data_IF_540597742078
#
_entry.id   IF_540597742078
#
_cell.length_a   1.000
_cell.length_b   1.000
_cell.length_c   1.000
_cell.angle_alpha   90.00
_cell.angle_beta   90.00
_cell.angle_gamma   90.00
#
_symmetry.space_group_name_H-M   'P 1'
#
loop_
_entity.id
_entity.type
_entity.pdbx_description
1 polymer ?
#
# COMPACT_ATOMS: atom_id res chain seq x y z
N UNK A 1 -14.33 -28.75 -15.38
CA UNK A 1 -13.53 -28.24 -16.46
C UNK A 1 -12.18 -27.03 -15.57
N UNK A 2 -11.60 -27.75 -16.28
CA UNK A 2 -9.94 -27.08 -15.67
C UNK A 2 -9.88 -26.15 -16.44
N UNK A 3 -10.00 -24.71 -15.77
CA UNK A 3 -9.54 -23.04 -16.60
C UNK A 3 -8.34 -23.54 -16.55
N UNK A 4 -7.19 -23.88 -17.46
CA UNK A 4 -5.50 -23.66 -17.70
C UNK A 4 -5.55 -21.55 -18.10
N UNK A 5 -5.07 -21.29 -16.84
CA UNK A 5 -4.26 -19.85 -17.47
C UNK A 5 -3.61 -20.17 -18.50
N UNK A 6 -3.48 -19.40 -19.53
CA UNK A 6 -2.84 -18.99 -20.73
C UNK A 6 -1.68 -18.56 -20.63
N UNK A 7 -0.56 -18.73 -21.56
CA UNK A 7 0.83 -18.07 -21.72
C UNK A 7 0.54 -16.56 -22.23
N UNK A 8 0.88 -16.12 -21.25
CA UNK A 8 1.05 -14.43 -21.80
C UNK A 8 -0.05 -13.79 -20.69
N UNK A 9 -0.90 -14.69 -20.16
CA UNK A 9 -1.98 -14.31 -19.13
C UNK A 9 -1.58 -13.41 -17.66
N UNK A 10 -2.47 -12.19 -17.63
CA UNK A 10 -2.39 -10.98 -16.73
C UNK A 10 -2.67 -11.98 -15.56
N UNK A 11 -1.87 -12.80 -14.34
CA UNK A 11 -2.75 -13.03 -13.00
C UNK A 11 -2.68 -12.35 -11.92
N UNK A 12 -2.82 -12.26 -10.74
CA UNK A 12 -2.63 -11.62 -9.28
C UNK A 12 -2.41 -12.94 -8.20
N UNK A 13 -1.36 -13.00 -7.66
CA UNK A 13 -1.05 -14.24 -6.99
C UNK A 13 -0.38 -13.58 -5.59
N UNK A 14 -0.42 -14.48 -4.42
CA UNK A 14 0.31 -14.15 -3.25
C UNK A 14 1.19 -14.93 -3.04
N UNK A 15 2.53 -13.51 -2.73
CA UNK A 15 3.58 -14.39 -2.79
C UNK A 15 4.58 -13.39 -1.35
N UNK A 16 4.72 -14.18 0.06
CA UNK A 16 5.26 -14.58 1.33
C UNK A 16 4.03 -12.76 1.61
N UNK A 17 2.54 -13.69 1.81
CA UNK A 17 1.88 -12.75 2.40
C UNK A 17 1.27 -11.48 1.70
N UNK A 18 2.05 -10.89 0.47
CA UNK A 18 1.56 -9.44 -0.43
C UNK A 18 0.54 -10.38 -1.55
N UNK A 19 0.19 -9.36 -2.06
CA UNK A 19 -0.30 -9.96 -3.13
C UNK A 19 0.50 -8.90 -4.47
N UNK A 20 0.64 -9.64 -5.57
CA UNK A 20 1.17 -9.31 -6.53
C UNK A 20 0.98 -9.43 -7.80
N UNK A 21 0.59 -8.47 -8.79
CA UNK A 21 0.15 -8.63 -10.26
C UNK A 21 1.63 -9.33 -10.89
N UNK A 22 1.42 -9.91 -12.05
CA UNK A 22 2.50 -10.58 -13.19
C UNK A 22 1.93 -11.39 -14.65
N UNK A 23 2.58 -12.03 -14.86
CA UNK A 23 2.45 -12.51 -16.18
C UNK A 23 2.74 -14.03 -16.16
N UNK A 24 1.38 -14.91 -16.05
CA UNK A 24 2.08 -16.46 -16.43
C UNK A 24 2.66 -16.89 -17.44
N UNK A 25 3.71 -18.02 -17.22
CA UNK A 25 4.82 -18.02 -18.58
C UNK A 25 4.50 -19.41 -18.64
N UNK A 26 4.48 -20.25 -17.46
CA UNK A 26 4.74 -21.89 -17.84
C UNK A 26 3.94 -22.69 -17.06
N UNK A 27 2.90 -23.35 -16.87
CA UNK A 27 3.02 -24.37 -15.65
C UNK A 27 4.30 -25.94 -15.66
N UNK A 28 4.64 -26.13 -14.57
CA UNK A 28 5.56 -27.47 -14.34
C UNK A 28 4.78 -28.22 -13.27
N UNK A 29 4.39 -29.16 -13.50
CA UNK A 29 3.64 -29.73 -12.65
C UNK A 29 2.66 -29.48 -11.85
N UNK A 30 2.93 -29.04 -10.39
CA UNK A 30 2.25 -28.57 -9.65
C UNK A 30 2.21 -26.82 -9.50
N UNK A 31 3.53 -26.39 -10.21
CA UNK A 31 3.84 -25.10 -9.88
C UNK A 31 4.06 -24.58 -11.08
N UNK A 32 3.78 -22.99 -10.81
CA UNK A 32 3.22 -22.22 -11.98
C UNK A 32 4.73 -20.78 -11.92
N UNK A 33 5.17 -20.39 -13.47
CA UNK A 33 6.31 -19.88 -13.49
C UNK A 33 5.20 -18.40 -13.81
N UNK A 34 5.63 -17.43 -13.11
CA UNK A 34 5.02 -16.26 -13.05
C UNK A 34 6.18 -15.29 -13.69
N UNK A 35 6.16 -14.12 -14.70
CA UNK A 35 7.17 -13.13 -14.78
C UNK A 35 6.41 -11.86 -14.22
N UNK A 36 7.49 -10.60 -13.67
CA UNK A 36 6.34 -9.45 -13.42
C UNK A 36 8.02 -8.36 -13.72
N UNK A 37 7.82 -7.18 -13.41
CA UNK A 37 8.65 -6.45 -13.94
C UNK A 37 9.92 -6.37 -13.97
N UNK A 38 10.87 -5.68 -14.37
CA UNK A 38 12.45 -5.81 -14.53
C UNK A 38 12.66 -7.39 -14.64
N UNK A 39 11.84 -8.49 -15.58
CA UNK A 39 12.34 -9.93 -15.24
C UNK A 39 12.44 -10.61 -14.13
N UNK A 40 11.85 -10.01 -13.06
CA UNK A 40 12.11 -11.05 -11.85
C UNK A 40 10.85 -12.12 -12.22
N UNK A 41 11.62 -13.48 -12.51
CA UNK A 41 10.68 -14.64 -11.69
C UNK A 41 10.37 -15.26 -10.70
N UNK A 42 9.14 -16.04 -10.83
CA UNK A 42 8.83 -16.26 -9.51
C UNK A 42 8.16 -17.87 -9.71
N UNK A 43 8.64 -18.86 -8.90
CA UNK A 43 8.12 -20.00 -9.14
C UNK A 43 7.03 -20.63 -7.82
N UNK A 44 5.93 -20.69 -8.03
CA UNK A 44 5.11 -20.09 -7.03
C UNK A 44 4.07 -21.87 -6.91
N UNK A 45 3.65 -22.48 -6.05
CA UNK A 45 1.72 -23.54 -6.16
C UNK A 45 1.02 -22.86 -7.04
N UNK A 46 0.19 -23.32 -8.04
CA UNK A 46 -0.55 -23.24 -8.77
C UNK A 46 -2.10 -22.09 -7.82
N UNK A 47 -2.13 -23.21 -6.68
CA UNK A 47 -3.20 -22.60 -5.71
C UNK A 47 -2.83 -20.80 -5.14
N UNK A 48 -1.72 -20.53 -5.59
CA UNK A 48 -1.47 -19.50 -5.40
C UNK A 48 -1.69 -18.00 -5.85
N UNK A 49 -2.45 -18.52 -7.20
CA UNK A 49 -3.26 -17.59 -7.56
C UNK A 49 -4.19 -17.22 -7.26
N UNK A 50 -4.60 -15.83 -7.12
CA UNK A 50 -5.47 -14.88 -6.58
C UNK A 50 -6.70 -14.64 -7.41
N UNK A 51 -6.36 -14.16 -8.73
CA UNK A 51 -6.98 -13.91 -9.92
C UNK A 51 -6.34 -14.63 -11.39
N UNK A 52 -7.33 -14.42 -11.88
CA UNK A 52 -7.02 -14.88 -13.22
C UNK A 52 -7.50 -13.58 -14.07
N UNK A 53 -6.83 -13.41 -15.00
CA UNK A 53 -7.90 -11.71 -15.79
C UNK A 53 -8.15 -12.10 -16.56
N UNK A 54 -7.83 -13.32 -17.48
CA UNK A 54 -8.03 -13.15 -19.12
C UNK A 54 -7.23 -12.52 -19.77
N UNK A 55 -6.77 -11.04 -19.65
CA UNK A 55 -5.98 -10.58 -20.37
C UNK A 55 -5.02 -10.79 -20.81
N UNK A 56 -4.53 -11.56 -21.82
CA UNK A 56 -3.07 -11.43 -22.66
C UNK A 56 -2.38 -10.39 -23.00
N UNK A 57 -0.89 -10.26 -23.04
CA UNK A 57 -0.61 -9.24 -23.24
C UNK A 57 0.46 -9.24 -24.38
N UNK A 58 -0.38 -9.92 -25.30
CA UNK A 58 -0.22 -9.67 -26.64
C UNK A 58 -0.12 -8.87 -28.06
N UNK A 59 -1.03 -7.79 -27.62
CA UNK A 59 -2.00 -7.19 -29.01
C UNK A 59 -1.59 -5.40 -28.22
N UNK A 60 -2.69 -5.18 -26.77
CA UNK A 60 -2.74 -3.99 -26.78
C UNK A 60 -2.13 -3.15 -25.45
N UNK A 61 -1.93 -4.04 -24.61
CA UNK A 61 -1.78 -3.49 -22.75
C UNK A 61 -0.03 -4.57 -22.31
N UNK A 62 0.70 -3.36 -22.12
CA UNK A 62 1.77 -4.20 -21.48
C UNK A 62 1.32 -4.44 -20.07
N UNK A 63 2.16 -5.41 -18.92
CA UNK A 63 1.68 -6.05 -17.93
C UNK A 63 2.20 -4.59 -17.27
N UNK A 64 3.10 -3.45 -17.32
CA UNK A 64 3.49 -2.28 -16.26
C UNK A 64 1.88 -1.16 -16.78
N UNK A 65 1.64 -1.19 -17.93
CA UNK A 65 0.62 -0.15 -17.99
C UNK A 65 -0.56 -0.93 -17.34
N UNK A 66 -0.83 -2.29 -17.45
CA UNK A 66 -1.39 -3.09 -16.51
C UNK A 66 -1.57 -2.53 -14.89
N UNK A 67 -0.33 -2.82 -14.62
CA UNK A 67 -0.05 -2.83 -12.70
C UNK A 67 -0.49 -0.55 -12.78
N UNK A 68 -0.05 0.20 -13.47
CA UNK A 68 -0.25 1.20 -12.91
C UNK A 68 -1.42 1.83 -12.78
N UNK A 69 -2.42 1.53 -13.87
CA UNK A 69 -3.72 1.32 -13.84
C UNK A 69 -4.48 1.11 -13.25
N UNK A 70 -4.00 -0.27 -12.82
CA UNK A 70 -4.97 -0.76 -11.45
C UNK A 70 -4.52 -0.22 -10.52
N UNK A 71 -3.12 0.47 -10.14
CA UNK A 71 -2.51 0.93 -8.53
C UNK A 71 -3.77 2.44 -8.39
N UNK A 72 -3.46 3.22 -9.74
CA UNK A 72 -4.23 4.47 -10.00
C UNK A 72 -5.55 4.24 -9.43
N UNK A 73 -6.27 3.59 -10.32
CA UNK A 73 -7.88 3.11 -9.51
C UNK A 73 -7.89 2.87 -8.52
N UNK A 74 -7.01 1.52 -7.63
CA UNK A 74 -7.01 1.46 -6.58
C UNK A 74 -6.81 2.44 -5.14
N UNK A 75 -5.78 3.66 -5.90
CA UNK A 75 -5.10 4.86 -4.94
C UNK A 75 -6.92 5.88 -5.04
N UNK A 76 -7.44 5.82 -5.52
CA UNK A 76 -8.91 6.65 -5.98
C UNK A 76 -9.97 6.16 -5.48
N UNK A 77 -9.88 4.82 -4.60
CA UNK A 77 -10.88 4.22 -4.03
C UNK A 77 -11.39 4.73 -2.99
N UNK A 78 -13.05 4.79 -2.95
CA UNK A 78 -13.23 4.56 -1.34
C UNK A 78 -14.41 3.43 -1.38
N UNK A 79 -14.27 2.66 -0.23
CA UNK A 79 -15.29 1.62 -0.66
C UNK A 79 -16.69 1.74 1.05
N UNK A 80 -16.42 2.99 1.24
CA UNK A 80 -17.59 3.62 1.93
C UNK A 80 -18.88 2.82 2.09
N UNK A 81 -19.34 3.20 0.78
CA UNK A 81 -21.42 3.32 0.43
C UNK A 81 -21.01 1.87 0.71
N UNK A 82 -19.95 0.56 -0.05
CA UNK A 82 -20.23 -0.32 -0.23
C UNK A 82 -20.41 -1.23 0.97
N UNK A 83 -19.17 -0.67 2.61
CA UNK A 83 -18.98 -1.09 3.75
C UNK A 83 -20.25 -1.17 4.47
N UNK A 84 -21.18 0.66 4.48
CA UNK A 84 -22.28 0.78 5.02
C UNK A 84 -23.46 -0.42 4.45
N UNK A 85 -23.65 -0.76 2.91
CA UNK A 85 -24.46 -1.86 2.36
C UNK A 85 -24.38 -3.01 2.84
N UNK A 86 -23.07 -3.65 3.32
CA UNK A 86 -22.86 -4.88 3.59
C UNK A 86 -22.24 -4.92 5.18
N UNK A 87 -22.14 -4.26 6.09
CA UNK A 87 -22.06 -4.36 7.48
C UNK A 87 -22.64 -4.80 8.04
N UNK A 88 -24.27 -5.21 7.55
CA UNK A 88 -25.43 -5.59 8.36
C UNK A 88 -25.81 -7.19 8.44
N UNK A 89 -24.75 -7.47 7.30
CA UNK A 89 -25.16 -8.86 6.89
C UNK A 89 -23.96 -10.21 7.71
N UNK A 90 -23.35 -9.40 8.22
CA UNK A 90 -22.36 -10.76 9.06
C UNK A 90 -21.53 -11.18 8.47
N UNK A 91 -22.16 -11.77 7.26
CA UNK A 91 -20.75 -12.68 6.25
C UNK A 91 -19.55 -12.21 5.64
N UNK A 92 -18.91 -13.15 5.26
CA UNK A 92 -17.80 -12.69 4.58
C UNK A 92 -17.73 -12.70 3.24
N UNK A 93 -17.43 -11.89 2.54
CA UNK A 93 -17.09 -11.31 1.19
C UNK A 93 -15.97 -11.52 0.37
N UNK A 94 -16.20 -11.99 -1.03
CA UNK A 94 -14.79 -12.11 -1.67
C UNK A 94 -14.73 -10.74 -1.96
N UNK A 95 -13.28 -10.56 -2.94
CA UNK A 95 -13.01 -9.34 -3.46
C UNK A 95 -14.08 -9.01 -4.71
N UNK A 96 -14.38 -10.05 -5.33
CA UNK A 96 -15.72 -9.92 -6.36
C UNK A 96 -16.32 -9.33 -6.26
N UNK A 97 -17.12 -10.04 -4.97
CA UNK A 97 -19.00 -9.27 -4.45
C UNK A 97 -18.26 -8.05 -4.44
N UNK A 98 -17.42 -7.89 -3.11
CA UNK A 98 -17.16 -6.13 -3.10
C UNK A 98 -17.19 -5.16 -4.66
N UNK A 99 -16.25 -5.81 -5.24
CA UNK A 99 -16.29 -5.15 -6.32
C UNK A 99 -17.68 -4.76 -7.21
N UNK A 100 -18.26 -6.18 -7.26
CA UNK A 100 -19.86 -6.45 -8.23
C UNK A 100 -20.66 -5.65 -7.26
N UNK A 101 -20.67 -4.94 -6.02
CA UNK A 101 -21.29 -3.84 -5.62
C UNK A 101 -20.51 -2.47 -5.69
N UNK A 102 -19.69 -1.86 -5.39
CA UNK A 102 -18.51 -0.83 -6.04
C UNK A 102 -19.20 -0.41 -7.38
N UNK A 103 -18.69 -1.11 -8.46
CA UNK A 103 -18.47 -1.14 -10.09
C UNK A 103 -19.96 -1.43 -10.64
N UNK A 104 -19.88 -0.42 -11.67
CA UNK A 104 -21.07 -1.07 -12.73
C UNK A 104 -20.86 -2.52 -13.40
N UNK A 105 -22.14 -3.29 -13.86
CA UNK A 105 -21.61 -4.31 -14.69
C UNK A 105 -22.06 -4.00 -15.79
N UNK A 106 -20.71 -4.64 -16.77
CA UNK A 106 -19.65 -5.24 -16.60
C UNK A 106 -18.60 -4.81 -15.59
N UNK A 107 -18.22 -5.23 -14.65
CA UNK A 107 -17.03 -5.03 -13.98
C UNK A 107 -15.62 -5.55 -14.44
N UNK A 108 -14.59 -4.92 -15.15
CA UNK A 108 -13.24 -5.21 -15.47
C UNK A 108 -12.49 -5.57 -14.93
N UNK A 109 -11.79 -6.51 -15.66
CA UNK A 109 -10.11 -6.87 -14.40
C UNK A 109 -9.33 -5.89 -14.00
N UNK A 110 -9.36 -4.54 -14.81
CA UNK A 110 -8.76 -3.62 -14.09
C UNK A 110 -9.33 -3.34 -12.80
N UNK A 111 -10.70 -3.21 -12.69
CA UNK A 111 -11.68 -2.76 -11.47
C UNK A 111 -11.60 -3.55 -10.29
N UNK A 112 -11.35 -5.32 -10.52
CA UNK A 112 -11.31 -6.32 -10.12
C UNK A 112 -9.67 -6.55 -8.96
N UNK A 113 -8.58 -6.04 -9.90
CA UNK A 113 -7.21 -6.42 -9.36
C UNK A 113 -7.63 -4.65 -8.33
N UNK A 114 -7.85 -3.68 -9.21
CA UNK A 114 -7.95 -2.41 -8.14
C UNK A 114 -8.57 -2.63 -6.95
N UNK A 115 -10.29 -3.21 -6.96
CA UNK A 115 -10.31 -3.18 -5.58
C UNK A 115 -9.83 -4.09 -4.45
N UNK A 116 -9.33 -5.44 -5.30
CA UNK A 116 -8.12 -6.43 -4.56
C UNK A 116 -6.97 -5.30 -3.87
N UNK A 117 -6.07 -4.85 -4.65
CA UNK A 117 -5.61 -4.03 -4.57
C UNK A 117 -5.54 -2.82 -3.04
N UNK A 118 -6.85 -2.35 -2.97
CA UNK A 118 -7.24 -1.68 -2.28
C UNK A 118 -7.60 -2.14 -1.26
N UNK A 119 -7.99 -3.41 -0.96
CA UNK A 119 -8.38 -4.48 0.20
C UNK A 119 -7.11 -5.13 1.20
N UNK A 120 -5.70 -4.85 0.12
CA UNK A 120 -5.19 -5.58 0.83
C UNK A 120 -3.83 -4.22 1.21
N UNK A 121 -4.61 -2.98 0.94
CA UNK A 121 -3.41 -2.04 1.34
C UNK A 121 -3.97 -1.23 2.87
N UNK A 122 -4.07 -1.83 3.61
CA UNK A 122 -4.22 -1.17 5.32
C UNK A 122 -5.66 -0.59 5.17
N UNK A 123 -6.91 -1.26 4.59
CA UNK A 123 -7.87 -0.80 4.27
C UNK A 123 -9.19 -0.22 5.34
N UNK A 124 -9.38 0.76 5.27
CA UNK A 124 -10.21 1.61 6.36
C UNK A 124 -11.54 0.17 7.00
N UNK A 125 -11.60 -0.26 5.76
CA UNK A 125 -13.36 -0.71 5.59
C UNK A 125 -13.42 -2.08 5.79
N UNK A 126 -12.89 -2.82 5.67
CA UNK A 126 -12.83 -4.41 5.11
C UNK A 126 -11.41 -5.04 6.24
N UNK A 127 -11.31 -5.96 6.64
CA UNK A 127 -10.61 -6.81 7.21
C UNK A 127 -10.34 -8.50 6.49
N UNK A 128 -9.05 -8.82 6.08
CA UNK A 128 -8.85 -10.07 5.83
C UNK A 128 -8.99 -11.15 6.78
N UNK A 129 -10.22 -11.93 6.53
CA UNK A 129 -10.19 -13.09 7.65
C UNK A 129 -10.49 -14.14 6.93
N UNK A 130 -9.75 -15.47 6.85
CA UNK A 130 -8.80 -16.71 6.67
C UNK A 130 -9.50 -16.37 5.21
N UNK A 131 -10.24 -16.56 4.28
CA UNK A 131 -9.92 -16.31 2.92
C UNK A 131 -10.80 -15.13 2.45
N UNK A 132 -11.99 -14.49 3.54
CA UNK A 132 -13.04 -13.91 2.84
C UNK A 132 -13.06 -12.20 4.08
N UNK A 133 -13.52 -11.06 3.19
CA UNK A 133 -13.49 -9.89 3.99
C UNK A 133 -14.36 -9.87 4.30
N UNK A 134 -14.03 -9.08 5.81
CA UNK A 134 -15.34 -9.01 6.69
C UNK A 134 -15.10 -7.50 6.73
N UNK A 135 -16.70 -6.94 6.85
CA UNK A 135 -16.90 -5.81 6.82
C UNK A 135 -16.36 -5.23 8.81
N UNK A 136 -15.65 -4.18 8.80
CA UNK A 136 -15.35 -3.57 9.71
C UNK A 136 -16.80 -3.38 10.91
N UNK A 137 -16.15 -3.07 12.47
CA UNK A 137 -17.49 -2.16 13.09
C UNK A 137 -17.27 -0.83 13.12
N UNK A 138 -18.31 -0.11 13.28
CA UNK A 138 -18.06 1.28 13.04
C UNK A 138 -17.08 1.96 13.66
N UNK A 139 -16.80 1.11 15.19
CA UNK A 139 -15.48 1.22 16.26
C UNK A 139 -14.38 1.54 15.50
N UNK A 140 -14.00 0.31 14.97
CA UNK A 140 -12.91 0.01 14.36
C UNK A 140 -12.74 0.99 12.78
N UNK A 141 -13.81 1.14 12.42
CA UNK A 141 -13.80 2.45 11.13
C UNK A 141 -13.07 3.84 11.80
N UNK A 142 -13.64 3.85 12.20
CA UNK A 142 -13.46 5.30 13.52
C UNK A 142 -12.10 5.54 14.00
N UNK A 143 -11.70 4.22 14.41
CA UNK A 143 -10.24 4.19 15.40
C UNK A 143 -9.58 4.02 14.23
N UNK A 144 -9.68 3.60 12.78
CA UNK A 144 -8.90 3.91 11.79
C UNK A 144 -8.33 5.24 11.48
N UNK A 145 -9.69 5.49 11.20
CA UNK A 145 -9.63 7.25 10.46
C UNK A 145 -9.01 7.85 11.24
N UNK A 146 -9.03 8.07 12.85
CA UNK A 146 -8.16 8.74 13.79
C UNK A 146 -6.59 8.39 13.68
N UNK A 147 -6.25 7.20 13.33
CA UNK A 147 -4.79 6.50 13.37
C UNK A 147 -4.17 6.88 12.28
N UNK A 148 -5.08 7.76 10.83
CA UNK A 148 -4.45 7.95 9.85
C UNK A 148 -4.42 9.39 10.07
N UNK A 149 -5.44 10.16 10.69
CA UNK A 149 -4.96 11.63 10.56
C UNK A 149 -4.30 11.75 11.73
N UNK A 150 -3.73 11.26 12.95
CA UNK A 150 -2.79 11.39 13.76
C UNK A 150 -1.62 11.26 13.24
N UNK A 151 -1.46 10.18 12.28
CA UNK A 151 -0.49 9.96 11.65
C UNK A 151 -0.18 10.98 10.35
N UNK A 152 -0.84 11.66 9.82
CA UNK A 152 -0.98 12.93 8.77
C UNK A 152 -0.25 14.21 9.56
N UNK A 153 -1.12 14.27 10.43
CA UNK A 153 -0.35 15.25 11.32
C UNK A 153 0.66 15.22 11.94
N UNK A 154 1.08 13.89 12.22
CA UNK A 154 2.89 13.27 12.70
C UNK A 154 3.55 14.19 11.44
N UNK A 155 2.85 13.53 10.35
CA UNK A 155 4.33 13.83 9.16
C UNK A 155 4.28 15.25 8.74
N UNK A 156 2.72 16.02 8.67
CA UNK A 156 2.71 17.45 9.01
C UNK A 156 4.00 18.08 9.32
N UNK A 157 3.97 17.80 11.02
CA UNK A 157 4.73 18.65 11.50
C UNK A 157 6.05 18.05 11.72
N UNK A 158 6.39 17.03 11.18
CA UNK A 158 7.87 16.96 10.56
C UNK A 158 8.54 17.19 9.37
N UNK A 159 7.03 17.48 8.55
CA UNK A 159 7.57 17.96 7.22
C UNK A 159 7.84 19.57 7.45
N UNK A 160 7.11 20.59 8.33
CA UNK A 160 6.95 21.60 9.09
C UNK A 160 9.01 21.75 9.80
N UNK A 161 8.97 20.99 10.34
CA UNK A 161 10.30 21.27 10.78
C UNK A 161 11.37 20.77 10.09
N UNK A 162 11.33 20.10 9.31
CA UNK A 162 12.44 19.74 8.18
C UNK A 162 12.74 20.96 7.14
N UNK A 163 11.64 21.79 6.78
CA UNK A 163 11.36 23.00 5.79
C UNK A 163 12.16 23.98 6.72
N UNK A 164 11.56 24.09 7.62
CA UNK A 164 12.26 25.01 8.72
C UNK A 164 13.97 25.29 8.86
N UNK A 165 14.58 23.83 9.42
CA UNK A 165 15.39 23.33 9.56
C UNK A 165 16.81 23.56 8.23
N UNK A 166 16.14 23.33 7.06
CA UNK A 166 17.13 23.36 6.45
C UNK A 166 16.67 24.83 5.41
N UNK A 167 16.22 25.70 5.70
CA UNK A 167 15.64 27.01 4.91
C UNK A 167 16.28 27.54 5.83
N UNK A 168 16.71 29.24 5.10
CA UNK A 168 17.62 29.97 5.69
C UNK A 168 17.13 30.91 6.88
N UNK A 169 15.75 30.63 7.72
CA UNK A 169 15.19 31.18 8.59
C UNK A 169 15.96 30.60 9.59
N UNK A 170 16.51 31.49 10.35
CA UNK A 170 17.48 31.45 12.03
C UNK A 170 16.54 31.58 13.12
N UNK A 171 15.39 32.16 13.01
CA UNK A 171 14.96 32.01 14.22
C UNK A 171 13.86 31.16 14.72
N UNK A 172 14.11 30.68 15.72
CA UNK A 172 12.94 29.11 15.65
C UNK A 172 11.89 29.31 16.35
N UNK A 173 10.52 28.98 15.68
CA UNK A 173 9.39 29.04 16.00
C UNK A 173 8.96 28.91 17.34
N UNK A 174 8.13 29.94 17.58
CA UNK A 174 7.34 30.00 19.37
C UNK A 174 6.60 28.72 19.58
N UNK A 175 6.12 28.59 18.10
CA UNK A 175 4.80 27.35 18.20
C UNK A 175 5.11 26.14 18.09
N UNK A 176 6.70 25.86 18.31
CA UNK A 176 7.36 24.31 17.83
C UNK A 176 6.78 23.46 19.06
N UNK A 177 6.13 22.22 18.73
CA UNK A 177 5.53 21.28 19.38
C UNK A 177 6.66 20.82 20.04
N UNK A 178 6.87 19.91 21.28
CA UNK A 178 7.39 19.41 22.24
C UNK A 178 8.16 18.26 21.52
N UNK A 179 8.00 18.00 20.90
CA UNK A 179 8.48 16.77 19.28
C UNK A 179 9.55 17.82 19.04
N UNK A 180 9.49 18.69 18.47
CA UNK A 180 10.08 19.59 17.28
C UNK A 180 11.63 19.65 17.64
N UNK A 181 10.74 20.73 19.43
CA UNK A 181 11.46 21.15 20.53
C UNK A 181 12.48 19.98 20.65
N UNK A 182 12.58 18.49 21.06
CA UNK A 182 13.50 17.45 21.67
C UNK A 182 13.85 17.06 20.26
N UNK A 183 13.43 17.07 19.07
CA UNK A 183 14.37 17.27 17.91
C UNK A 183 15.39 18.04 17.67
N UNK A 184 15.01 19.35 17.92
CA UNK A 184 16.15 20.28 17.74
C UNK A 184 17.56 20.20 18.83
N UNK A 185 17.07 19.85 20.12
CA UNK A 185 17.92 19.66 20.94
C UNK A 185 18.87 18.54 20.78
N UNK A 186 18.11 17.26 20.65
CA UNK A 186 19.06 16.56 19.73
C UNK A 186 20.50 16.63 19.16
N UNK A 187 19.76 17.55 17.89
CA UNK A 187 20.91 17.82 17.10
C UNK A 187 22.02 19.05 17.34
N UNK A 188 21.32 19.89 18.26
CA UNK A 188 22.36 20.49 19.03
C UNK A 188 23.30 20.01 19.85
N UNK A 189 22.64 18.97 20.74
CA UNK A 189 23.24 18.60 22.19
C UNK A 189 24.66 17.67 21.16
N UNK A 190 23.96 16.65 19.79
CA UNK A 190 25.19 16.17 19.17
C UNK A 190 25.93 16.81 18.23
N UNK A 191 25.95 18.43 17.86
CA UNK A 191 26.74 19.43 17.19
C UNK A 191 27.78 19.89 17.99
N UNK A 192 27.46 19.57 20.01
CA UNK A 192 28.59 20.01 20.47
C UNK A 192 29.56 19.13 21.15
N UNK A 193 28.52 17.84 21.51
CA UNK A 193 29.69 16.79 22.33
C UNK A 193 30.36 15.75 20.81
N UNK A 194 29.53 15.67 19.74
CA UNK A 194 29.61 14.84 18.48
C UNK A 194 29.50 13.49 18.72
N UNK A 195 30.17 12.90 18.36
CA UNK A 195 29.74 11.05 18.86
C UNK A 195 29.80 10.51 20.30
N UNK A 196 30.51 11.48 21.64
CA UNK A 196 30.31 11.75 22.64
C UNK A 196 28.76 11.72 23.71
N UNK A 197 27.96 12.52 22.72
CA UNK A 197 26.69 12.51 23.22
C UNK A 197 26.23 11.29 23.02
N UNK A 198 25.11 10.45 24.21
CA UNK A 198 24.58 9.72 24.60
C UNK A 198 23.85 9.13 23.38
N UNK A 199 22.69 10.05 23.09
CA UNK A 199 22.14 9.85 21.75
C UNK A 199 22.65 9.98 20.66
N UNK A 200 24.06 10.06 19.94
CA UNK A 200 24.32 10.66 18.99
C UNK A 200 23.86 9.86 17.92
N UNK A 201 23.63 8.40 18.06
CA UNK A 201 23.24 7.54 16.82
C UNK A 201 21.85 7.96 16.61
N UNK A 202 20.58 8.77 17.05
CA UNK A 202 19.51 9.05 17.05
C UNK A 202 19.63 10.35 16.30
N UNK A 203 20.62 11.15 16.86
CA UNK A 203 20.78 12.63 16.17
C UNK A 203 21.27 12.00 14.85
N UNK A 204 21.87 11.34 14.40
CA UNK A 204 22.54 11.12 13.12
C UNK A 204 21.27 10.67 12.25
N UNK A 205 20.82 9.39 12.62
CA UNK A 205 19.49 9.06 11.73
C UNK A 205 18.48 10.13 11.36
N UNK A 206 18.29 11.28 12.49
CA UNK A 206 17.29 12.49 12.03
C UNK A 206 18.02 13.24 11.17
N UNK A 207 19.48 13.54 11.04
CA UNK A 207 19.88 14.48 10.37
C UNK A 207 19.99 13.08 8.46
N UNK A 208 20.23 12.34 8.68
CA UNK A 208 19.82 11.30 7.63
C UNK A 208 18.53 11.40 6.87
N UNK A 209 17.47 12.01 8.08
CA UNK A 209 15.94 11.75 7.22
C UNK A 209 16.01 13.05 6.64
N UNK A 210 16.38 14.33 7.19
CA UNK A 210 16.60 15.59 6.96
C UNK A 210 16.69 16.10 5.17
N UNK A 211 18.27 14.79 5.17
CA UNK A 211 19.27 15.13 4.08
C UNK A 211 18.47 14.38 2.82
N UNK A 212 18.03 13.27 2.38
CA UNK A 212 17.34 12.85 1.47
C UNK A 212 16.41 13.81 0.52
N UNK A 213 15.64 14.76 1.05
CA UNK A 213 14.55 15.83 0.55
C UNK A 213 15.72 17.07 0.15
N UNK A 214 16.87 17.75 0.36
CA UNK A 214 16.90 17.90 -0.31
C UNK A 214 18.67 17.55 -1.26
N UNK A 215 17.98 17.33 -2.64
CA UNK A 215 17.98 16.72 -3.90
C UNK A 215 17.29 17.24 -5.02
N UNK A 216 17.92 18.83 -5.41
CA UNK A 216 17.04 19.14 -6.46
C UNK A 216 17.84 19.13 -7.47
#
# INVERSE_FOLDING_TARGET
>A
MENRVKTNEIVVFRHRGNIQIGRFDQANGKKIRIVTGRNRVFEIPANRVVFETRIDIGNNMTLEAFRRESQETAESLDLRDVWELMKEEAEGYSFKDIAEVYWPDPVSAVQYVSTLLYLEQDCPYFDLQESDYKPLTDELVEAHFLRIERNLAVKVEEAAFFEWFTGSDRQIPEDFTNRQRHALSRIQQYAMEGDEYEQSSQAKALLQEIKPQVTG
#
